data_IF_586648466454
#
_entry.id   IF_586648466454
#
_cell.length_a   1.000
_cell.length_b   1.000
_cell.length_c   1.000
_cell.angle_alpha   90.00
_cell.angle_beta   90.00
_cell.angle_gamma   90.00
#
_symmetry.space_group_name_H-M   'P 1'
#
loop_
_entity.id
_entity.type
_entity.pdbx_description
1 polymer ?
#
# COMPACT_ATOMS: atom_id res chain seq x y z
N UNK A 1 -10.48 -5.41 -23.26
CA UNK A 1 -9.49 -4.37 -22.81
C UNK A 1 -9.22 -4.47 -21.55
N UNK A 2 -7.82 -4.31 -21.68
CA UNK A 2 -7.55 -4.76 -20.12
C UNK A 2 -7.66 -4.38 -19.02
N UNK A 3 -8.10 -5.28 -18.06
CA UNK A 3 -8.36 -4.81 -16.51
C UNK A 3 -7.22 -3.31 -15.93
N UNK A 4 -8.19 -3.02 -15.41
CA UNK A 4 -7.48 -1.46 -14.69
C UNK A 4 -7.16 -2.08 -12.63
N UNK A 5 -6.52 -0.65 -12.50
CA UNK A 5 -6.21 -1.32 -11.10
C UNK A 5 -6.58 -0.01 -10.73
N UNK A 6 -7.77 0.15 -10.15
CA UNK A 6 -7.83 1.34 -9.19
C UNK A 6 -7.45 1.53 -7.70
N UNK A 7 -7.00 2.33 -6.93
CA UNK A 7 -6.47 2.49 -5.64
C UNK A 7 -7.16 3.90 -5.26
N UNK A 8 -7.85 3.20 -3.85
CA UNK A 8 -8.19 4.24 -3.15
C UNK A 8 -7.21 4.77 -2.16
N UNK A 9 -7.03 6.15 -1.60
CA UNK A 9 -6.07 6.36 -0.74
C UNK A 9 -7.03 7.98 0.21
N UNK A 10 -7.74 7.39 1.06
CA UNK A 10 -8.88 8.10 2.04
C UNK A 10 -7.52 9.77 2.61
N UNK A 11 -6.59 9.15 2.99
CA UNK A 11 -5.39 9.80 3.85
C UNK A 11 -4.20 9.63 2.94
N UNK A 12 -4.15 10.40 1.85
CA UNK A 12 -2.76 10.48 1.33
C UNK A 12 -1.82 11.59 1.65
N UNK A 13 -0.85 11.71 1.65
CA UNK A 13 0.22 12.67 2.17
C UNK A 13 1.23 13.31 0.98
N UNK A 14 1.78 14.62 1.41
CA UNK A 14 2.87 15.03 0.58
C UNK A 14 4.27 14.39 1.51
N UNK A 15 5.00 13.75 0.99
CA UNK A 15 5.87 13.17 2.02
C UNK A 15 7.17 13.94 1.74
N UNK A 16 8.05 14.33 2.82
CA UNK A 16 9.24 15.37 2.87
C UNK A 16 10.35 14.81 3.92
N UNK A 17 11.20 14.93 2.48
CA UNK A 17 12.85 14.05 3.55
C UNK A 17 13.32 15.27 3.57
N UNK A 18 14.23 15.48 4.83
CA UNK A 18 15.67 16.33 4.94
C UNK A 18 16.37 15.43 5.25
N UNK A 19 17.54 15.80 4.70
CA UNK A 19 18.73 15.49 5.16
C UNK A 19 19.74 16.34 5.71
N UNK A 20 19.83 15.77 7.27
CA UNK A 20 20.53 16.44 8.24
C UNK A 20 21.66 15.87 9.04
N UNK A 21 22.97 16.65 9.63
CA UNK A 21 23.88 16.42 9.89
C UNK A 21 24.00 15.24 10.66
N UNK A 22 22.98 15.62 11.75
CA UNK A 22 22.60 15.07 12.89
C UNK A 22 21.16 15.71 13.55
N UNK A 23 20.55 14.95 14.49
CA UNK A 23 19.18 15.31 14.54
C UNK A 23 19.31 15.76 16.45
N UNK A 24 19.33 16.76 16.98
CA UNK A 24 19.68 17.12 18.15
C UNK A 24 18.72 18.09 18.45
N UNK A 25 17.37 17.31 19.40
CA UNK A 25 16.28 17.84 20.32
C UNK A 25 16.87 18.97 21.18
N UNK A 26 15.50 19.85 20.71
CA UNK A 26 15.91 21.62 21.77
C UNK A 26 17.02 22.24 20.50
N UNK A 27 17.62 21.64 19.35
CA UNK A 27 18.34 23.03 18.73
C UNK A 27 18.37 23.41 17.50
N UNK A 28 18.56 24.11 16.51
CA UNK A 28 18.18 24.64 15.40
C UNK A 28 18.51 23.00 14.59
N UNK A 29 18.18 22.54 13.95
CA UNK A 29 18.85 21.68 12.72
C UNK A 29 18.62 22.05 11.56
N UNK A 30 19.44 22.23 10.67
CA UNK A 30 19.67 22.80 9.52
C UNK A 30 19.82 21.30 8.38
N UNK A 31 18.73 21.47 7.48
CA UNK A 31 19.06 20.34 6.31
C UNK A 31 19.90 21.13 5.06
N UNK A 32 20.21 19.93 4.99
CA UNK A 32 21.77 20.26 3.84
C UNK A 32 20.88 19.22 2.13
N UNK A 33 19.79 19.15 2.25
CA UNK A 33 18.95 18.78 1.36
C UNK A 33 17.79 18.37 1.61
N UNK A 34 16.63 18.37 0.56
CA UNK A 34 15.31 18.11 0.84
C UNK A 34 14.98 17.53 -0.55
N UNK A 35 14.34 16.39 -0.04
CA UNK A 35 12.89 15.55 -1.11
C UNK A 35 11.95 15.30 -0.96
N UNK A 36 10.76 15.41 -1.96
CA UNK A 36 9.39 15.76 -2.18
C UNK A 36 8.74 14.88 -2.45
N UNK A 37 7.65 13.70 -2.43
CA UNK A 37 7.03 12.61 -2.42
C UNK A 37 6.01 13.04 -2.72
N UNK A 38 4.69 12.79 -3.69
CA UNK A 38 3.50 12.18 -3.60
C UNK A 38 3.57 10.81 -3.02
N UNK A 39 2.31 10.51 -1.57
CA UNK A 39 2.60 9.64 -0.85
C UNK A 39 1.18 8.97 -0.60
N UNK A 40 1.25 8.05 0.45
CA UNK A 40 0.42 7.15 0.75
C UNK A 40 0.03 5.88 0.30
N UNK A 41 -0.37 4.67 1.26
CA UNK A 41 -0.23 3.12 0.37
C UNK A 41 -0.64 2.98 -0.80
N UNK A 42 -2.08 3.47 -0.98
CA UNK A 42 -3.15 3.15 -2.22
C UNK A 42 -1.76 4.23 -3.63
N UNK A 43 -1.60 5.45 -3.48
CA UNK A 43 -0.98 6.18 -4.15
C UNK A 43 0.34 5.55 -4.77
N UNK A 44 1.26 4.92 -3.54
CA UNK A 44 2.64 4.22 -3.85
C UNK A 44 2.59 2.92 -4.60
N UNK A 45 0.87 1.85 -4.16
CA UNK A 45 0.66 1.08 -5.44
C UNK A 45 0.52 1.98 -6.83
N UNK A 46 -0.19 2.55 -6.86
CA UNK A 46 -0.46 3.34 -8.54
C UNK A 46 0.87 3.45 -9.38
N UNK A 47 2.10 4.54 -8.39
CA UNK A 47 3.23 4.39 -8.79
C UNK A 47 4.07 3.76 -9.47
N UNK A 48 4.07 2.42 -8.44
CA UNK A 48 4.58 1.12 -8.69
C UNK A 48 3.92 0.44 -10.09
N UNK A 49 2.81 0.59 -10.19
CA UNK A 49 2.03 0.02 -11.30
C UNK A 49 2.48 1.11 -12.61
N UNK A 50 2.63 2.30 -12.42
CA UNK A 50 2.38 3.17 -13.60
C UNK A 50 4.16 2.92 -14.14
N UNK A 51 4.85 3.00 -12.94
CA UNK A 51 6.56 2.27 -13.40
C UNK A 51 6.71 1.67 -14.07
N UNK A 52 5.93 0.25 -14.19
CA UNK A 52 6.21 -1.09 -14.55
C UNK A 52 4.92 -1.41 -16.03
N UNK A 53 4.76 0.12 -16.05
CA UNK A 53 3.40 0.42 -17.51
C UNK A 53 2.30 -0.35 -17.43
N UNK A 54 1.22 -0.64 -16.16
CA UNK A 54 0.41 -1.51 -15.76
C UNK A 54 -0.54 -0.35 -15.68
N UNK A 55 -2.04 -0.51 -15.98
CA UNK A 55 -2.95 0.63 -16.30
C UNK A 55 -3.90 0.80 -14.91
N UNK A 56 -3.14 1.81 -14.85
CA UNK A 56 -4.13 2.47 -12.97
C UNK A 56 -4.34 3.58 -12.80
N UNK A 57 -4.97 3.46 -11.76
CA UNK A 57 -5.36 5.18 -11.00
C UNK A 57 -5.46 5.22 -9.82
N UNK A 58 -5.26 6.32 -9.16
CA UNK A 58 -5.48 6.94 -7.86
C UNK A 58 -6.56 7.41 -7.30
N UNK A 59 -7.68 6.69 -6.83
CA UNK A 59 -8.33 8.00 -6.52
C UNK A 59 -7.91 7.98 -4.77
N UNK A 60 -8.30 9.95 -4.59
CA UNK A 60 -7.61 10.74 -3.42
C UNK A 60 -8.38 11.96 -3.37
N UNK A 61 -8.06 11.99 -1.90
CA UNK A 61 -9.12 13.76 -1.61
C UNK A 61 -7.98 14.56 -1.89
N UNK A 62 -8.35 15.94 -2.38
CA UNK A 62 -7.37 16.87 -2.87
C UNK A 62 -8.03 18.30 -2.28
N UNK A 63 -7.05 18.65 -1.10
CA UNK A 63 -7.62 20.14 -0.27
C UNK A 63 -6.31 20.75 -0.04
N UNK A 64 -6.25 22.11 -0.28
CA UNK A 64 -5.57 23.30 0.29
C UNK A 64 -4.53 23.26 -0.60
N UNK A 65 -3.34 23.78 -0.36
CA UNK A 65 -2.04 23.94 -1.16
C UNK A 65 -1.40 22.45 -1.29
N UNK A 66 -1.28 22.05 -0.12
CA UNK A 66 -0.51 20.54 -0.21
C UNK A 66 -1.22 19.22 -0.77
N UNK A 67 -2.54 19.40 -1.39
CA UNK A 67 -3.24 18.99 -2.19
C UNK A 67 -2.79 19.26 -3.71
N UNK A 68 -2.81 20.68 -3.79
CA UNK A 68 -2.49 21.25 -5.01
C UNK A 68 -0.75 20.99 -5.82
N UNK A 69 -0.05 20.46 -4.12
CA UNK A 69 1.75 19.88 -4.27
C UNK A 69 1.66 18.94 -4.53
N UNK A 70 0.77 18.33 -3.89
CA UNK A 70 0.19 16.88 -4.59
C UNK A 70 -0.39 15.97 -6.10
N UNK A 71 -0.61 17.24 -6.41
CA UNK A 71 -1.58 17.01 -8.10
C UNK A 71 -0.54 17.27 -8.63
N UNK A 72 0.73 17.57 -8.80
CA UNK A 72 1.90 18.71 -9.32
C UNK A 72 2.36 17.27 -9.45
N UNK A 73 2.75 16.84 -8.10
CA UNK A 73 4.09 15.67 -8.15
C UNK A 73 3.31 14.39 -8.51
N UNK A 74 1.90 13.74 -8.67
CA UNK A 74 1.57 12.92 -9.82
C UNK A 74 1.70 12.67 -11.00
N UNK A 75 1.53 14.39 -11.42
CA UNK A 75 1.43 15.12 -12.62
C UNK A 75 2.95 15.17 -13.24
N UNK A 76 4.03 15.21 -12.61
CA UNK A 76 5.52 15.06 -12.86
C UNK A 76 5.76 13.55 -13.03
N UNK A 77 5.26 12.84 -12.24
CA UNK A 77 5.81 11.20 -12.56
C UNK A 77 4.29 10.86 -13.62
N UNK A 78 3.55 11.49 -14.23
CA UNK A 78 2.97 10.57 -15.19
C UNK A 78 1.76 9.57 -14.44
N UNK A 79 1.53 10.00 -13.19
CA UNK A 79 0.71 8.96 -12.71
C UNK A 79 -0.44 9.31 -12.66
N UNK A 80 -2.16 8.46 -13.16
CA UNK A 80 -3.06 8.96 -13.32
C UNK A 80 -3.58 8.72 -11.99
N UNK A 81 -5.00 9.80 -11.89
CA UNK A 81 -5.64 9.86 -10.56
C UNK A 81 -7.13 10.32 -10.98
N UNK A 82 -8.31 10.31 -10.19
CA UNK A 82 -8.93 10.94 -9.93
C UNK A 82 -9.01 11.72 -8.34
N UNK A 83 -9.21 12.97 -8.38
CA UNK A 83 -9.07 13.91 -7.44
C UNK A 83 -10.31 14.18 -6.69
N UNK A 84 -11.12 14.00 -5.80
CA UNK A 84 -12.01 14.32 -4.74
C UNK A 84 -11.74 15.57 -4.57
N UNK A 85 -12.50 16.60 -4.57
CA UNK A 85 -12.10 17.82 -3.76
C UNK A 85 -12.90 18.22 -2.17
N UNK A 86 -11.76 18.44 -1.28
CA UNK A 86 -11.92 18.04 0.11
C UNK A 86 -11.90 19.48 1.28
N UNK A 87 -12.32 20.08 1.73
CA UNK A 87 -12.25 21.21 2.32
C UNK A 87 -10.96 21.54 3.03
N UNK A 88 -10.20 20.55 3.96
CA UNK A 88 -8.92 20.40 4.82
C UNK A 88 -8.40 20.31 3.96
N UNK A 89 -6.65 20.68 3.97
CA UNK A 89 -5.55 20.39 3.25
C UNK A 89 -5.04 18.75 3.71
N UNK A 90 -4.46 18.72 2.61
CA UNK A 90 -3.90 17.06 2.69
C UNK A 90 -2.58 17.18 3.46
N UNK A 91 -2.20 16.19 4.29
CA UNK A 91 -1.19 15.96 5.21
C UNK A 91 0.07 16.02 4.69
N UNK A 92 1.03 16.80 5.57
CA UNK A 92 2.64 16.65 4.96
C UNK A 92 2.95 15.53 6.03
N UNK A 93 3.95 14.76 5.60
CA UNK A 93 4.62 14.08 6.59
C UNK A 93 6.65 14.38 6.31
N UNK A 94 6.83 14.33 7.51
CA UNK A 94 8.24 14.85 7.55
C UNK A 94 9.26 13.84 8.17
N UNK A 95 10.26 13.19 7.15
CA UNK A 95 11.04 12.53 7.52
C UNK A 95 12.78 13.22 7.65
N UNK A 96 13.34 13.25 8.67
CA UNK A 96 14.91 13.49 9.18
C UNK A 96 15.80 12.79 8.43
N UNK A 97 16.42 12.30 8.27
CA UNK A 97 17.28 11.51 7.63
C UNK A 97 18.71 11.68 7.87
N UNK A 98 19.82 10.78 8.48
CA UNK A 98 21.02 11.19 9.08
C UNK A 98 21.76 10.70 8.29
N UNK A 99 23.31 10.85 8.10
CA UNK A 99 24.16 10.03 7.51
C UNK A 99 24.72 8.66 7.48
N UNK A 100 24.26 8.07 8.75
CA UNK A 100 24.45 6.73 9.43
C UNK A 100 22.73 6.18 8.91
N UNK A 101 22.31 5.98 8.31
CA UNK A 101 21.20 5.86 7.71
C UNK A 101 19.75 5.69 8.55
N UNK A 102 20.19 6.84 10.19
CA UNK A 102 18.36 6.70 10.64
C UNK A 102 17.54 7.78 9.99
N UNK A 103 16.37 7.22 9.95
CA UNK A 103 14.96 7.79 9.45
C UNK A 103 14.71 8.51 10.97
N UNK A 104 14.28 9.56 11.41
CA UNK A 104 12.80 9.52 11.85
C UNK A 104 11.68 10.84 11.51
N UNK A 105 10.64 10.20 11.63
CA UNK A 105 9.47 10.83 11.31
C UNK A 105 8.68 11.08 12.27
N UNK A 106 7.76 12.52 11.17
CA UNK A 106 6.82 12.96 12.15
C UNK A 106 5.76 13.00 11.16
N UNK A 107 4.67 12.54 11.35
CA UNK A 107 3.57 11.80 10.43
C UNK A 107 2.35 13.08 10.89
N UNK A 108 1.59 13.84 10.24
CA UNK A 108 0.40 14.62 10.50
C UNK A 108 -0.60 13.37 10.63
N UNK A 109 -1.67 13.60 11.66
CA UNK A 109 -2.99 12.88 11.02
C UNK A 109 -3.51 12.95 9.84
N UNK A 110 -3.67 14.01 9.14
CA UNK A 110 -4.57 13.87 7.72
C UNK A 110 -5.54 15.17 7.91
N UNK A 111 -6.50 15.41 7.31
CA UNK A 111 -7.56 16.18 7.28
C UNK A 111 -8.72 15.38 7.94
N UNK A 112 -9.84 16.26 8.49
CA UNK A 112 -11.08 15.94 9.01
C UNK A 112 -11.94 15.61 7.71
N UNK A 113 -12.32 14.20 7.25
CA UNK A 113 -13.32 14.69 6.35
C UNK A 113 -14.72 13.98 7.04
N UNK A 114 -15.79 14.95 5.76
CA UNK A 114 -17.31 15.08 6.10
C UNK A 114 -17.67 13.59 5.81
N UNK A 115 -18.74 13.12 6.66
CA UNK A 115 -19.42 11.99 5.55
C UNK A 115 -19.56 11.66 4.11
N UNK A 116 -19.86 13.39 3.58
CA UNK A 116 -20.58 13.19 2.49
C UNK A 116 -19.41 13.29 1.39
N UNK A 117 -17.85 14.09 1.94
CA UNK A 117 -17.07 13.43 1.21
C UNK A 117 -15.94 12.50 1.30
N UNK A 118 -15.98 11.73 1.90
CA UNK A 118 -15.78 10.21 2.27
C UNK A 118 -16.98 9.40 1.71
N UNK A 119 -18.04 9.32 0.94
CA UNK A 119 -18.85 9.12 0.10
C UNK A 119 -18.89 9.46 -1.31
N UNK A 120 -17.92 11.02 -1.39
CA UNK A 120 -17.68 10.91 -2.22
C UNK A 120 -16.33 10.24 -3.50
N UNK A 121 -15.67 9.87 -2.57
CA UNK A 121 -14.82 9.18 -2.79
C UNK A 121 -15.09 7.49 -3.12
N UNK A 122 -15.56 7.16 -2.46
CA UNK A 122 -16.56 5.29 -2.68
C UNK A 122 -17.35 6.01 -4.05
N UNK A 123 -18.26 6.68 -4.30
CA UNK A 123 -18.68 6.83 -5.79
C UNK A 123 -17.63 7.21 -6.68
N UNK A 124 -16.46 8.12 -6.50
CA UNK A 124 -15.52 8.10 -7.21
C UNK A 124 -15.01 7.25 -8.14
N UNK A 125 -14.43 5.79 -6.84
CA UNK A 125 -14.01 4.62 -7.34
C UNK A 125 -15.14 3.65 -8.20
N UNK A 126 -16.42 3.85 -7.75
CA UNK A 126 -17.67 3.33 -8.67
C UNK A 126 -18.00 3.78 -10.12
N UNK A 127 -17.64 4.83 -10.11
CA UNK A 127 -18.05 5.70 -11.47
C UNK A 127 -16.86 5.36 -12.59
N UNK A 128 -15.32 4.31 -12.28
CA UNK A 128 -14.30 4.37 -12.67
C UNK A 128 -14.04 2.86 -13.30
N UNK A 129 -14.72 2.01 -12.29
CA UNK A 129 -14.82 0.57 -11.71
C UNK A 129 -15.46 0.07 -13.14
N UNK A 130 -14.87 -0.65 -14.24
CA UNK A 130 -15.09 -1.69 -14.89
C UNK A 130 -15.47 -3.12 -14.10
N UNK A 131 -16.23 -3.71 -14.74
CA UNK A 131 -16.44 -5.21 -14.42
C UNK A 131 -15.11 -6.37 -14.30
N UNK A 132 -14.93 -6.93 -13.32
CA UNK A 132 -13.50 -7.98 -12.96
C UNK A 132 -12.31 -6.88 -12.51
N UNK A 133 -12.22 -5.54 -12.72
CA UNK A 133 -11.58 -4.73 -12.06
C UNK A 133 -10.86 -4.92 -10.64
N UNK A 134 -9.43 -4.41 -10.50
CA UNK A 134 -9.58 -4.54 -9.25
C UNK A 134 -9.48 -2.81 -8.89
N UNK A 135 -10.22 -2.79 -6.68
CA UNK A 135 -10.14 -1.62 -6.04
C UNK A 135 -8.77 -1.79 -4.92
N UNK A 136 -8.37 -1.41 -4.79
CA UNK A 136 -7.23 -1.34 -3.93
C UNK A 136 -7.36 -0.36 -2.70
N UNK A 137 -8.24 -0.82 -1.91
CA UNK A 137 -8.61 0.00 -0.41
C UNK A 137 -7.29 0.24 0.97
N UNK A 138 -6.31 0.71 0.70
CA UNK A 138 -5.39 0.92 1.35
C UNK A 138 -4.77 2.55 2.06
N UNK A 139 -4.07 1.95 3.12
CA UNK A 139 -3.81 2.82 3.99
C UNK A 139 -4.64 3.00 5.22
N UNK A 140 -3.89 4.26 6.29
CA UNK A 140 -4.94 4.50 7.17
C UNK A 140 -6.33 5.43 7.11
N UNK A 141 -7.55 5.21 7.63
CA UNK A 141 -8.50 6.32 7.50
C UNK A 141 -8.21 7.84 7.98
N UNK A 142 -8.64 8.61 7.44
CA UNK A 142 -8.83 9.84 8.28
C UNK A 142 -9.60 10.00 9.43
N UNK A 143 -9.86 11.26 10.05
CA UNK A 143 -10.86 11.42 11.04
C UNK A 143 -11.63 12.32 10.09
N UNK A 144 -12.81 11.69 10.76
CA UNK A 144 -14.34 11.95 10.68
C UNK A 144 -14.86 10.80 9.63
N UNK A 145 -13.78 9.67 8.99
CA UNK A 145 -14.49 8.58 8.42
C UNK A 145 -14.68 7.61 9.54
N UNK A 146 -15.82 6.60 9.33
CA UNK A 146 -16.37 5.42 10.10
C UNK A 146 -14.68 4.61 9.45
N UNK A 147 -14.56 3.48 10.74
CA UNK A 147 -13.58 2.40 10.41
C UNK A 147 -14.05 1.43 9.46
N UNK A 148 -15.72 1.60 9.46
CA UNK A 148 -16.13 0.51 8.11
C UNK A 148 -16.71 0.69 7.33
N UNK A 149 -15.90 2.30 6.39
CA UNK A 149 -15.38 2.41 5.09
C UNK A 149 -15.11 1.56 3.96
N UNK A 150 -13.99 0.82 4.29
CA UNK A 150 -13.66 0.18 3.37
C UNK A 150 -14.73 -1.92 3.75
N UNK A 151 -15.35 -1.60 4.59
CA UNK A 151 -16.27 -2.87 4.69
C UNK A 151 -16.95 -2.09 3.35
N UNK A 152 -17.58 -1.15 3.20
CA UNK A 152 -18.98 -1.01 2.51
C UNK A 152 -18.08 -0.63 1.48
N UNK A 153 -16.97 0.14 0.92
CA UNK A 153 -16.88 0.27 -0.40
C UNK A 153 -16.23 -1.18 -0.95
N UNK A 154 -15.70 -2.08 -0.33
CA UNK A 154 -15.74 -3.59 -0.81
C UNK A 154 -16.99 -4.01 -0.68
N UNK A 155 -18.09 -4.33 -0.26
CA UNK A 155 -19.35 -4.24 -0.30
C UNK A 155 -19.63 -4.10 -2.14
N UNK A 156 -20.21 -2.89 -1.82
CA UNK A 156 -20.24 -2.09 -3.34
C UNK A 156 -19.43 -2.37 -4.49
N UNK A 157 -18.06 -2.66 -4.28
CA UNK A 157 -17.33 -2.99 -5.70
C UNK A 157 -17.87 -4.20 -6.38
N UNK A 158 -17.57 -5.46 -5.27
CA UNK A 158 -18.32 -6.43 -5.45
C UNK A 158 -19.36 -7.14 -6.07
N UNK A 159 -20.37 -5.74 -5.55
CA UNK A 159 -21.79 -5.59 -5.82
C UNK A 159 -22.02 -4.95 -7.85
N UNK A 160 -21.05 -4.32 -7.73
CA UNK A 160 -20.71 -3.40 -8.64
C UNK A 160 -19.50 -4.51 -10.06
N UNK A 161 -19.50 -5.89 -9.88
CA UNK A 161 -18.82 -6.86 -10.40
C UNK A 161 -17.26 -7.34 -10.37
N UNK A 162 -16.23 -5.86 -9.62
CA UNK A 162 -15.20 -5.70 -9.33
C UNK A 162 -14.56 -6.43 -7.91
N UNK A 163 -13.47 -6.39 -7.87
CA UNK A 163 -12.34 -7.19 -6.69
C UNK A 163 -12.31 -6.20 -6.06
N UNK A 164 -12.24 -6.78 -4.56
CA UNK A 164 -11.39 -5.79 -3.84
C UNK A 164 -10.29 -6.10 -2.76
N UNK A 165 -9.26 -5.53 -2.92
CA UNK A 165 -7.90 -5.99 -2.42
C UNK A 165 -7.54 -5.13 -1.33
N UNK A 166 -7.62 -5.23 0.07
CA UNK A 166 -7.60 -4.24 1.17
C UNK A 166 -5.93 -4.58 2.20
N UNK A 167 -5.36 -3.46 2.15
CA UNK A 167 -3.84 -3.15 2.78
C UNK A 167 -4.03 -2.00 3.81
N UNK A 168 -4.81 -2.24 4.80
CA UNK A 168 -4.86 -0.96 5.88
C UNK A 168 -4.10 -1.52 7.11
N UNK A 169 -4.51 -0.72 8.40
CA UNK A 169 -4.13 -1.30 9.71
C UNK A 169 -4.86 -0.95 10.58
N UNK A 170 -4.86 -1.68 11.80
CA UNK A 170 -5.73 -1.51 13.40
C UNK A 170 -7.66 -1.38 12.62
N UNK A 171 -8.42 -0.79 13.53
CA UNK A 171 -9.88 -0.99 13.25
C UNK A 171 -9.84 -1.18 11.73
N UNK A 172 -9.47 -0.13 10.83
CA UNK A 172 -10.07 -0.13 9.73
C UNK A 172 -9.77 -1.22 9.16
N UNK A 173 -8.56 -2.16 9.42
CA UNK A 173 -8.28 -3.68 8.42
C UNK A 173 -8.98 -4.20 9.36
N UNK A 174 -9.40 -4.77 10.58
CA UNK A 174 -10.63 -5.34 11.07
C UNK A 174 -11.87 -5.40 10.77
N UNK A 175 -12.21 -4.28 10.46
CA UNK A 175 -13.82 -4.04 9.91
C UNK A 175 -13.31 -4.06 8.49
N UNK A 176 -13.19 -3.75 7.73
CA UNK A 176 -12.46 -3.45 6.31
C UNK A 176 -12.91 -5.60 5.96
N UNK A 177 -12.28 -6.89 6.85
CA UNK A 177 -12.76 -7.84 6.50
C UNK A 177 -14.17 -8.16 6.41
N UNK A 178 -14.71 -7.16 7.07
CA UNK A 178 -16.23 -7.74 7.11
C UNK A 178 -16.86 -7.71 5.55
N UNK A 179 -16.58 -6.64 5.04
CA UNK A 179 -16.97 -6.28 3.19
C UNK A 179 -16.45 -7.76 2.59
N UNK A 180 -15.83 -8.60 3.15
CA UNK A 180 -15.34 -9.48 2.32
C UNK A 180 -14.65 -9.63 1.23
N UNK A 181 -13.42 -8.75 1.24
CA UNK A 181 -12.20 -8.37 -0.17
C UNK A 181 -11.99 -9.43 -0.50
N UNK A 182 -11.53 -9.89 -1.85
CA UNK A 182 -11.25 -10.72 -2.66
C UNK A 182 -9.59 -10.82 -2.25
N UNK A 183 -8.84 -10.05 -1.86
CA UNK A 183 -7.54 -10.04 -0.84
C UNK A 183 -7.22 -9.21 0.22
N UNK A 184 -6.54 -9.69 1.35
CA UNK A 184 -6.00 -8.58 2.23
C UNK A 184 -4.33 -8.94 2.09
N UNK A 185 -4.21 -7.91 2.36
CA UNK A 185 -2.38 -7.61 2.73
C UNK A 185 -1.92 -7.20 4.32
N UNK A 186 -2.01 -8.25 4.91
CA UNK A 186 -1.43 -7.60 6.17
C UNK A 186 -0.14 -7.86 6.05
N UNK A 187 0.83 -7.36 7.64
CA UNK A 187 2.78 -7.96 7.73
C UNK A 187 2.47 -8.13 8.55
N UNK A 188 3.35 -8.74 9.46
CA UNK A 188 3.47 -9.38 10.69
C UNK A 188 2.52 -9.15 11.90
N UNK A 189 3.20 -7.61 11.90
CA UNK A 189 2.38 -7.33 13.51
C UNK A 189 0.71 -7.02 12.85
N UNK A 190 0.47 -6.73 11.79
CA UNK A 190 -1.12 -6.58 11.28
C UNK A 190 -1.54 -7.49 11.71
N UNK A 191 -0.75 -9.17 11.42
CA UNK A 191 -2.06 -10.56 11.08
C UNK A 191 -1.85 -10.74 12.77
N UNK A 192 -0.68 -10.65 13.38
CA UNK A 192 -0.51 -10.56 14.91
C UNK A 192 -1.89 -9.67 15.16
N UNK A 193 -1.97 -8.93 15.30
CA UNK A 193 -2.98 -7.90 15.90
C UNK A 193 -4.44 -8.60 15.41
N UNK A 194 -4.84 -8.71 14.46
CA UNK A 194 -6.17 -9.83 13.87
C UNK A 194 -6.46 -10.94 14.48
N UNK A 195 -5.22 -11.66 14.76
CA UNK A 195 -5.32 -12.79 15.65
C UNK A 195 -5.10 -13.21 16.62
N UNK A 196 -5.04 -11.81 17.41
CA UNK A 196 -4.93 -11.71 18.57
C UNK A 196 -3.48 -12.26 19.45
N UNK A 197 -2.40 -12.83 18.67
CA UNK A 197 -1.08 -13.46 19.20
C UNK A 197 0.10 -12.78 19.11
N UNK A 198 0.78 -13.68 18.64
CA UNK A 198 2.43 -13.56 18.24
C UNK A 198 2.93 -14.50 17.03
N UNK A 199 3.41 -14.27 16.28
CA UNK A 199 3.86 -15.15 15.24
C UNK A 199 5.60 -15.76 15.02
N UNK A 200 5.66 -16.30 15.88
CA UNK A 200 7.31 -16.45 16.07
C UNK A 200 7.97 -17.11 15.37
N UNK A 201 7.29 -18.15 14.18
CA UNK A 201 7.31 -18.95 13.32
C UNK A 201 6.61 -18.58 11.90
N UNK A 202 7.28 -19.35 10.99
CA UNK A 202 6.39 -19.90 9.52
C UNK A 202 4.92 -20.34 9.80
N UNK A 203 4.82 -21.04 10.38
CA UNK A 203 4.09 -21.79 11.05
C UNK A 203 2.82 -21.41 11.65
N UNK A 204 3.19 -20.77 12.59
CA UNK A 204 2.22 -19.72 13.27
C UNK A 204 1.56 -18.63 12.17
N UNK A 205 2.52 -18.01 11.50
CA UNK A 205 1.98 -17.18 10.55
C UNK A 205 0.95 -17.78 9.50
N UNK A 206 1.16 -19.44 8.74
CA UNK A 206 0.75 -19.90 7.82
C UNK A 206 -0.88 -19.90 8.53
N UNK A 207 -0.81 -20.99 10.23
CA UNK A 207 -1.81 -21.15 10.93
C UNK A 207 -2.80 -19.68 11.02
N UNK A 208 -2.36 -18.56 11.20
CA UNK A 208 -2.81 -17.43 11.67
C UNK A 208 -3.56 -16.97 10.17
N UNK A 209 -2.78 -17.18 8.87
CA UNK A 209 -3.44 -16.47 7.83
C UNK A 209 -4.90 -17.52 7.56
N UNK A 210 -4.44 -18.76 7.83
CA UNK A 210 -5.58 -20.20 7.53
C UNK A 210 -6.65 -19.97 8.41
N UNK A 211 -6.55 -19.14 9.46
CA UNK A 211 -7.55 -18.53 10.63
C UNK A 211 -8.37 -17.77 9.69
N UNK A 212 -7.66 -16.45 9.34
CA UNK A 212 -8.12 -14.82 8.28
C UNK A 212 -9.30 -15.68 7.57
N UNK A 213 -8.71 -16.65 6.55
CA UNK A 213 -9.03 -16.86 5.40
C UNK A 213 -10.34 -17.68 5.51
N UNK A 214 -10.49 -18.82 6.59
CA UNK A 214 -11.36 -19.49 6.93
C UNK A 214 -12.86 -18.27 7.91
N UNK A 215 -12.42 -18.16 8.25
CA UNK A 215 -13.53 -17.26 8.81
C UNK A 215 -14.41 -15.76 7.84
N UNK A 216 -13.44 -15.63 6.99
CA UNK A 216 -13.47 -14.32 5.91
C UNK A 216 -13.72 -14.77 4.57
N UNK A 217 -13.79 -16.02 4.18
CA UNK A 217 -13.38 -16.50 2.87
C UNK A 217 -12.38 -15.50 2.07
N UNK A 218 -11.47 -14.65 2.55
CA UNK A 218 -10.43 -13.91 1.67
C UNK A 218 -9.06 -14.25 1.79
N UNK A 219 -8.03 -13.84 0.72
CA UNK A 219 -7.12 -14.84 0.44
C UNK A 219 -6.35 -13.27 1.36
N UNK A 220 -5.05 -14.39 2.05
CA UNK A 220 -4.80 -13.60 2.99
C UNK A 220 -2.90 -13.57 2.18
N UNK A 221 -2.47 -12.37 2.09
CA UNK A 221 -1.11 -12.41 1.19
C UNK A 221 -0.20 -11.91 2.52
N UNK A 222 0.18 -12.05 3.21
CA UNK A 222 1.27 -11.71 4.28
C UNK A 222 2.78 -11.58 3.76
N UNK A 223 3.06 -10.04 4.08
CA UNK A 223 4.70 -9.74 3.91
C UNK A 223 5.47 -10.53 4.99
N UNK A 224 6.46 -10.52 5.12
CA UNK A 224 7.80 -11.20 5.81
C UNK A 224 8.38 -10.54 6.06
N UNK A 225 8.96 -9.14 5.72
CA UNK A 225 9.91 -8.47 5.60
C UNK A 225 10.91 -9.25 4.11
N UNK A 226 12.79 -9.42 4.95
CA UNK A 226 13.48 -9.77 4.45
C UNK A 226 13.17 -11.72 4.29
N UNK A 227 12.10 -12.28 5.00
CA UNK A 227 11.44 -13.54 4.33
C UNK A 227 10.67 -13.69 3.18
N UNK A 228 10.39 -12.60 2.65
CA UNK A 228 9.20 -12.65 1.27
C UNK A 228 7.78 -12.11 1.29
N UNK A 229 7.11 -13.38 0.94
CA UNK A 229 5.52 -13.07 1.83
C UNK A 229 5.52 -14.74 1.54
N UNK A 230 4.04 -14.78 2.28
CA UNK A 230 3.18 -16.01 1.84
C UNK A 230 1.62 -15.81 1.27
N UNK A 231 1.32 -16.68 0.69
CA UNK A 231 0.10 -16.40 0.28
C UNK A 231 -0.96 -17.58 0.83
N UNK A 232 -2.19 -17.35 0.89
CA UNK A 232 -3.08 -18.40 1.43
C UNK A 232 -4.12 -17.99 0.69
N UNK A 233 -4.79 -19.31 0.18
CA UNK A 233 -6.24 -18.88 -0.61
C UNK A 233 -6.78 -20.59 -0.78
N UNK A 234 -7.11 -20.87 -1.58
CA UNK A 234 -8.18 -21.79 -1.78
C UNK A 234 -7.29 -23.39 -1.88
N UNK A 235 -5.85 -23.24 -2.54
CA UNK A 235 -4.88 -24.09 -2.69
C UNK A 235 -4.00 -24.27 -1.55
N UNK A 236 -2.92 -25.19 -1.54
CA UNK A 236 -2.33 -25.16 -0.59
C UNK A 236 -1.60 -24.06 -0.28
N UNK A 237 -0.99 -23.97 0.92
CA UNK A 237 -0.23 -22.18 1.09
C UNK A 237 1.09 -22.37 0.32
N UNK A 238 1.06 -20.66 -0.18
CA UNK A 238 2.63 -20.65 -1.31
C UNK A 238 3.64 -19.78 -0.22
N UNK A 239 4.89 -19.82 -0.01
CA UNK A 239 5.74 -19.24 0.17
C UNK A 239 6.82 -18.70 -0.75
N UNK A 240 6.85 -17.49 -0.77
CA UNK A 240 8.48 -17.04 -2.09
C UNK A 240 9.26 -16.50 -1.36
N UNK A 241 10.24 -16.04 -1.27
CA UNK A 241 11.46 -15.56 -0.72
C UNK A 241 12.34 -14.89 -1.59
N UNK A 242 13.07 -14.60 -1.25
CA UNK A 242 14.78 -14.01 -1.86
C UNK A 242 15.37 -15.06 -1.71
N UNK A 243 16.42 -15.64 -2.85
CA UNK A 243 17.05 -16.35 -2.73
C UNK A 243 18.95 -16.20 -2.32
N UNK A 244 18.76 -14.98 -2.45
CA UNK A 244 19.97 -14.59 -2.50
C UNK A 244 19.54 -13.00 -1.36
N UNK A 245 21.11 -12.15 -0.65
CA UNK A 245 21.01 -11.56 0.13
C UNK A 245 21.00 -10.42 -0.77
N UNK A 246 20.10 -9.22 -0.77
CA UNK A 246 20.20 -8.09 -1.31
C UNK A 246 20.38 -7.11 -0.35
N UNK A 247 21.29 -6.10 -0.92
CA UNK A 247 21.55 -4.77 -0.07
C UNK A 247 20.35 -3.97 -0.50
N UNK A 248 19.63 -3.68 1.02
CA UNK A 248 18.64 -2.91 1.46
C UNK A 248 19.25 -1.36 1.48
N UNK A 249 18.49 -0.55 0.64
CA UNK A 249 18.56 0.88 0.80
C UNK A 249 17.33 1.86 1.29
N UNK A 250 16.48 0.90 1.37
CA UNK A 250 15.09 1.58 2.24
C UNK A 250 14.01 0.26 2.32
N UNK A 251 13.08 0.67 3.48
CA UNK A 251 11.78 -0.33 3.57
C UNK A 251 10.66 0.31 3.36
N UNK A 252 10.92 1.32 2.69
CA UNK A 252 9.41 2.65 2.45
C UNK A 252 8.92 1.93 1.24
N UNK A 253 7.70 1.30 1.36
CA UNK A 253 6.75 1.56 0.10
C UNK A 253 7.28 -0.24 -0.06
N UNK A 254 7.51 -0.82 0.41
CA UNK A 254 8.01 -2.38 0.17
C UNK A 254 6.82 -2.88 -0.43
N UNK A 255 5.98 -3.07 0.75
CA UNK A 255 4.68 -3.90 1.33
C UNK A 255 3.63 -3.20 -0.22
N UNK A 256 3.52 -1.82 -0.15
CA UNK A 256 3.01 -1.55 -1.41
C UNK A 256 3.63 -1.40 -2.86
N UNK A 257 4.56 -1.88 -2.72
CA UNK A 257 5.07 -2.50 -4.23
C UNK A 257 4.92 -3.92 -4.61
N UNK A 258 5.08 -4.72 -3.15
CA UNK A 258 4.59 -6.13 -3.13
C UNK A 258 3.28 -6.24 -3.64
N UNK A 259 1.77 -5.41 -3.22
CA UNK A 259 0.91 -5.61 -3.63
C UNK A 259 0.65 -5.64 -4.88
N UNK A 260 0.99 -4.32 -5.72
CA UNK A 260 1.74 -4.03 -6.65
C UNK A 260 1.83 -4.93 -7.74
N UNK A 261 2.59 -6.09 -7.31
CA UNK A 261 3.53 -6.76 -7.98
C UNK A 261 2.52 -7.97 -8.53
N UNK A 262 1.46 -8.40 -7.13
CA UNK A 262 0.98 -9.13 -6.97
C UNK A 262 -0.50 -9.37 -7.80
N UNK A 263 -0.92 -7.79 -8.07
CA UNK A 263 -2.55 -7.49 -8.69
C UNK A 263 -1.71 -7.00 -9.85
N UNK A 264 -0.53 -6.80 -10.71
CA UNK A 264 -0.20 -6.26 -11.81
C UNK A 264 -0.15 -7.93 -13.30
N UNK A 265 0.12 -8.81 -12.37
CA UNK A 265 0.26 -10.02 -12.93
C UNK A 265 -1.03 -10.89 -13.10
N UNK A 266 -2.02 -11.44 -13.98
CA UNK A 266 -2.55 -13.18 -14.03
C UNK A 266 -2.01 -14.26 -14.22
N UNK A 267 -2.62 -15.27 -13.59
CA UNK A 267 -2.18 -16.67 -13.68
C UNK A 267 -2.07 -17.19 -12.77
N UNK A 268 -1.35 -18.28 -12.41
CA UNK A 268 -1.68 -18.92 -11.12
C UNK A 268 -0.56 -18.19 -9.69
N UNK A 269 -1.61 -18.85 -8.41
CA UNK A 269 -1.11 -17.94 -7.17
C UNK A 269 0.37 -18.01 -6.94
N UNK A 270 1.26 -18.96 -7.71
CA UNK A 270 2.46 -18.82 -7.44
C UNK A 270 3.56 -17.99 -8.26
N UNK A 271 2.73 -17.93 -9.66
CA UNK A 271 3.05 -16.68 -10.40
C UNK A 271 3.20 -15.54 -9.55
N UNK A 272 1.98 -15.22 -9.52
CA UNK A 272 1.81 -13.75 -8.79
C UNK A 272 2.19 -13.85 -7.76
N UNK A 273 2.55 -14.61 -6.63
CA UNK A 273 3.33 -14.21 -5.42
C UNK A 273 5.02 -14.39 -5.58
N UNK A 274 5.22 -14.86 -7.01
CA UNK A 274 7.14 -14.78 -7.39
C UNK A 274 7.23 -13.00 -8.03
N UNK A 275 6.20 -12.59 -8.41
CA UNK A 275 6.01 -11.17 -8.95
C UNK A 275 6.21 -10.52 -7.69
N UNK A 276 5.03 -10.67 -6.68
CA UNK A 276 4.98 -10.00 -5.46
C UNK A 276 6.20 -9.05 -5.08
N UNK A 277 6.73 -10.71 -4.79
CA UNK A 277 8.10 -10.52 -3.99
C UNK A 277 9.53 -9.78 -4.71
N UNK A 278 9.08 -9.87 -6.08
CA UNK A 278 10.07 -9.33 -7.02
C UNK A 278 9.81 -8.17 -7.09
N UNK A 279 8.67 -7.15 -6.89
CA UNK A 279 8.48 -5.75 -7.13
C UNK A 279 8.83 -5.58 -5.85
N UNK A 280 8.69 -5.87 -4.54
CA UNK A 280 9.03 -5.54 -2.79
C UNK A 280 10.43 -5.68 -3.07
N UNK A 281 11.16 -6.88 -3.47
CA UNK A 281 12.79 -6.83 -3.51
C UNK A 281 13.66 -5.68 -4.14
N UNK A 282 12.73 -5.06 -5.20
CA UNK A 282 13.28 -4.12 -6.36
C UNK A 282 12.88 -2.50 -5.49
N UNK A 283 12.30 -2.40 -4.18
CA UNK A 283 11.24 -1.25 -3.97
C UNK A 283 12.71 -0.94 -2.50
N UNK A 284 13.21 -2.41 -2.17
CA UNK A 284 13.98 -2.04 -1.06
C UNK A 284 15.83 -1.44 -1.55
N UNK A 285 16.03 -2.07 -2.99
CA UNK A 285 17.15 -1.62 -3.13
C UNK A 285 17.08 -0.22 -3.45
N UNK A 286 15.90 0.22 -3.84
CA UNK A 286 15.60 2.17 -4.00
C UNK A 286 15.47 2.79 -3.19
N UNK A 287 16.34 3.78 -2.61
CA UNK A 287 16.58 4.96 -2.05
C UNK A 287 15.48 5.53 -1.44
N UNK A 288 14.47 5.89 -2.56
CA UNK A 288 13.27 6.06 -2.78
C UNK A 288 12.00 5.11 -2.54
N UNK A 289 10.55 5.94 -2.00
CA UNK A 289 9.81 5.39 -2.01
C UNK A 289 9.19 4.27 -3.21
N UNK A 290 9.84 4.71 -4.36
CA UNK A 290 9.29 3.90 -5.27
C UNK A 290 10.53 3.26 -5.81
N UNK A 291 10.33 2.12 -6.44
CA UNK A 291 11.14 1.51 -7.05
C UNK A 291 11.04 1.67 -8.65
N UNK A 292 12.46 1.80 -9.44
CA UNK A 292 12.15 1.84 -10.99
C UNK A 292 11.50 0.20 -11.55
N UNK A 293 11.21 0.50 -12.54
CA UNK A 293 11.10 -0.48 -13.57
C UNK A 293 11.47 -1.86 -12.85
N UNK A 294 10.93 -3.06 -12.52
CA UNK A 294 11.38 -4.08 -11.83
C UNK A 294 11.93 -5.17 -13.43
N UNK A 295 13.05 -5.79 -13.20
CA UNK A 295 13.94 -6.24 -14.13
C UNK A 295 13.90 -8.01 -14.13
N UNK A 296 14.30 -8.58 -14.80
CA UNK A 296 14.59 -9.72 -14.95
C UNK A 296 15.30 -10.29 -13.59
N UNK A 297 16.29 -9.94 -13.35
CA UNK A 297 17.33 -9.64 -12.29
C UNK A 297 16.52 -10.03 -11.28
N UNK A 298 15.72 -9.09 -10.67
CA UNK A 298 14.81 -8.96 -9.80
C UNK A 298 13.85 -10.12 -9.67
N UNK A 299 13.43 -10.78 -10.55
CA UNK A 299 12.82 -12.23 -10.50
C UNK A 299 13.56 -12.81 -10.31
N UNK A 300 14.92 -13.13 -11.09
CA UNK A 300 15.43 -14.33 -11.19
C UNK A 300 15.79 -14.87 -9.42
N UNK A 301 15.97 -13.86 -9.15
CA UNK A 301 16.17 -13.97 -7.49
C UNK A 301 15.09 -14.75 -6.27
N UNK A 302 14.12 -14.31 -7.02
CA UNK A 302 13.24 -14.94 -5.97
C UNK A 302 12.89 -16.40 -6.05
N UNK A 303 12.83 -17.18 -5.39
CA UNK A 303 12.34 -19.02 -5.35
C UNK A 303 10.85 -18.96 -4.41
N UNK A 304 10.25 -20.20 -4.76
CA UNK A 304 9.64 -20.90 -4.06
C UNK A 304 9.79 -21.92 -2.94
N UNK A 305 9.50 -21.72 -1.67
CA UNK A 305 9.65 -22.50 -0.84
C UNK A 305 9.06 -23.31 -0.87
#
# INVERSE_FOLDING_TARGET
VSAVILTVTPNPSVDRTLDVASLVAGAVNRANGAHVEPSGKGVNVTRALAANGVRSRAVLPIGGAEGDQLRRLLEEESVSYVAVPVTEPVRVNISLRTPDGVVTKVNEPGPILSWGEADALAEAVLAHLGHGDWVVGAGTLPRGVSDDFYADLAERVRLAGGRFALDSSGAALRKGLAGRPALVKPNLDELAELTGGTLPTLDDVLTAAAKVRRTTGTDVLVSLGEEGAVLVGDGPPLHARVGKPVRVASTVGAGDNLLAGFLAVNGPPAHRLREAVAWGTAAVRSPRSLAGAVTDDDRAVVVLA
#
